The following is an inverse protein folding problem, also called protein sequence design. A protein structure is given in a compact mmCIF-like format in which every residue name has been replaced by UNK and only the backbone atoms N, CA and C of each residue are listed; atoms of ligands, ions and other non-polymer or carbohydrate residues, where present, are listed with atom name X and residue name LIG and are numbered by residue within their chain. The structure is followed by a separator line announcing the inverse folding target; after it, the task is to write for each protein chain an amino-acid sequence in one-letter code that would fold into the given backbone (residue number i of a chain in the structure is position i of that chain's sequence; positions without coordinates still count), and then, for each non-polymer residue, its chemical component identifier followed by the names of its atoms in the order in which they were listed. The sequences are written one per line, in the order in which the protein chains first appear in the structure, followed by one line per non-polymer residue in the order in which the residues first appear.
data_IF_343319786221
#
_entry.id   IF_343319786221
#
_cell.length_a   1.000
_cell.length_b   1.000
_cell.length_c   1.000
_cell.angle_alpha   90.00
_cell.angle_beta   90.00
_cell.angle_gamma   90.00
#
_symmetry.space_group_name_H-M   'P 1'
#
loop_
_entity.id
_entity.type
_entity.pdbx_description
1 polymer ?
#
# COMPACT_ATOMS: atom_id res chain seq x y z
N UNK A 1 -33.85 -23.03 -2.86
CA UNK A 1 -34.05 -22.78 -4.00
C UNK A 1 -33.28 -21.10 -3.67
N UNK A 2 -33.42 -20.71 -2.31
CA UNK A 2 -32.71 -19.56 -1.92
C UNK A 2 -31.40 -19.29 -2.06
N UNK A 3 -30.77 -20.98 -1.39
CA UNK A 3 -29.04 -20.57 -1.60
C UNK A 3 -28.64 -20.36 -3.24
N UNK A 4 -29.53 -21.04 -4.29
CA UNK A 4 -28.87 -21.12 -5.31
C UNK A 4 -29.04 -19.56 -5.95
N UNK A 5 -30.31 -18.77 -5.60
CA UNK A 5 -30.59 -17.54 -6.18
C UNK A 5 -29.11 -16.43 -5.67
N UNK A 6 -29.31 -16.67 -4.26
CA UNK A 6 -28.37 -15.94 -3.52
C UNK A 6 -26.98 -16.18 -4.22
N UNK A 7 -26.39 -17.29 -4.33
CA UNK A 7 -24.85 -17.63 -4.96
C UNK A 7 -25.09 -17.02 -6.28
N UNK A 8 -25.34 -16.62 -7.03
CA UNK A 8 -25.84 -16.42 -8.44
C UNK A 8 -25.77 -14.63 -8.12
N UNK A 9 -26.49 -14.41 -7.58
CA UNK A 9 -26.98 -12.85 -7.19
C UNK A 9 -25.72 -12.31 -6.90
N UNK A 10 -24.83 -13.59 -5.65
CA UNK A 10 -23.30 -12.60 -5.63
C UNK A 10 -22.66 -12.74 -6.35
N UNK A 11 -22.56 -13.61 -6.98
CA UNK A 11 -21.12 -14.13 -8.31
C UNK A 11 -21.21 -12.62 -9.30
N UNK A 12 -22.91 -12.48 -9.77
CA UNK A 12 -22.96 -11.14 -10.58
C UNK A 12 -22.22 -10.03 -10.08
N UNK A 13 -22.82 -9.78 -8.77
CA UNK A 13 -22.47 -8.88 -7.79
C UNK A 13 -20.47 -8.66 -7.59
N UNK A 14 -20.16 -9.43 -7.60
CA UNK A 14 -18.64 -9.64 -7.89
C UNK A 14 -18.11 -9.38 -8.88
N UNK A 15 -18.90 -9.69 -10.02
CA UNK A 15 -18.35 -9.62 -11.24
C UNK A 15 -18.18 -8.13 -11.71
N UNK A 16 -19.91 -7.12 -11.37
CA UNK A 16 -19.74 -6.08 -11.32
C UNK A 16 -18.44 -5.29 -10.42
N UNK A 17 -18.45 -5.56 -9.16
CA UNK A 17 -17.19 -5.05 -8.21
C UNK A 17 -15.78 -5.24 -8.66
N UNK A 18 -16.07 -6.56 -9.43
CA UNK A 18 -13.90 -7.41 -9.95
C UNK A 18 -13.66 -5.97 -10.88
N UNK A 19 -14.28 -5.25 -11.99
CA UNK A 19 -13.91 -4.10 -12.55
C UNK A 19 -13.56 -3.09 -12.01
N UNK A 20 -13.89 -3.00 -10.81
CA UNK A 20 -12.98 -1.79 -10.15
C UNK A 20 -12.47 -1.93 -8.81
N UNK A 21 -12.25 -3.46 -9.00
CA UNK A 21 -11.42 -3.91 -7.48
C UNK A 21 -9.09 -3.93 -8.51
N UNK A 22 -9.04 -2.67 -7.23
CA UNK A 22 -7.50 -2.50 -7.58
C UNK A 22 -6.51 -3.29 -7.31
N UNK A 23 -7.39 -5.31 -6.72
CA UNK A 23 -6.66 -6.16 -7.42
C UNK A 23 -6.12 -6.38 -8.89
N UNK A 24 -7.09 -6.57 -9.31
CA UNK A 24 -7.41 -6.53 -10.93
C UNK A 24 -6.34 -5.43 -11.98
N UNK A 25 -5.83 -4.80 -11.16
CA UNK A 25 -5.61 -3.54 -12.00
C UNK A 25 -4.42 -3.04 -11.67
N UNK A 26 -3.90 -3.71 -10.26
CA UNK A 26 -2.28 -2.97 -9.20
C UNK A 26 -0.92 -3.29 -10.25
N UNK A 27 -1.30 -4.88 -11.21
CA UNK A 27 0.19 -5.04 -11.63
C UNK A 27 0.52 -4.06 -13.09
N UNK A 28 -1.09 -3.95 -13.25
CA UNK A 28 -0.57 -2.63 -14.61
C UNK A 28 -0.78 -1.81 -14.34
N UNK A 29 -0.69 -0.97 -13.41
CA UNK A 29 -0.39 -0.20 -12.61
C UNK A 29 1.07 0.36 -11.92
N UNK A 30 1.48 -1.07 -11.44
CA UNK A 30 2.71 -0.62 -11.41
C UNK A 30 3.89 -0.69 -11.99
N UNK A 31 3.39 -1.77 -14.03
CA UNK A 31 4.13 -1.29 -14.84
C UNK A 31 4.45 0.12 -15.73
N UNK A 32 3.34 0.44 -15.33
CA UNK A 32 3.33 2.42 -16.02
C UNK A 32 3.74 3.25 -14.93
N UNK A 33 3.25 3.06 -13.67
CA UNK A 33 3.76 4.21 -12.58
C UNK A 33 4.85 4.04 -11.45
N UNK A 34 5.54 4.11 -10.92
CA UNK A 34 6.25 4.04 -9.75
C UNK A 34 5.11 4.13 -8.39
N UNK A 35 5.28 2.93 -7.80
CA UNK A 35 4.65 2.80 -6.72
C UNK A 35 5.15 2.65 -4.64
N UNK A 36 3.93 3.44 -4.56
CA UNK A 36 4.40 3.30 -2.73
C UNK A 36 2.97 2.76 -2.08
N UNK A 37 2.74 1.99 -1.40
CA UNK A 37 2.22 1.41 -0.77
C UNK A 37 2.30 1.27 1.08
N UNK A 38 1.62 2.15 1.86
CA UNK A 38 2.11 2.23 2.90
C UNK A 38 0.95 1.24 3.71
N UNK A 39 1.53 -0.02 4.48
CA UNK A 39 0.51 -0.71 5.52
C UNK A 39 0.48 -0.67 6.67
N UNK A 40 -0.14 -0.93 7.25
CA UNK A 40 -0.19 -0.78 9.29
C UNK A 40 -0.68 -1.98 9.43
N UNK A 41 0.18 -3.09 10.15
CA UNK A 41 0.33 -4.04 10.66
C UNK A 41 -0.99 -4.19 11.93
N UNK A 42 -1.99 -5.15 11.74
CA UNK A 42 -2.72 -4.90 12.95
C UNK A 42 -4.26 -3.89 12.56
N UNK A 43 -4.43 -2.80 11.13
CA UNK A 43 -5.24 -2.39 10.48
C UNK A 43 -6.47 -3.24 10.97
N UNK A 44 -7.36 -2.65 11.53
CA UNK A 44 -8.74 -3.24 11.84
C UNK A 44 -9.84 -2.55 11.39
N UNK A 45 -9.33 -1.99 10.03
CA UNK A 45 -10.74 -1.12 9.37
C UNK A 45 -10.55 -2.49 7.65
N UNK A 46 -8.96 -2.50 7.57
CA UNK A 46 -8.71 -3.12 6.25
C UNK A 46 -8.40 -4.19 6.58
N UNK A 47 -8.26 -5.52 6.63
CA UNK A 47 -7.98 -6.05 7.08
C UNK A 47 -6.49 -6.81 6.33
N UNK A 48 -5.20 -7.39 6.86
CA UNK A 48 -4.28 -7.30 6.35
C UNK A 48 -3.92 -8.25 5.42
N UNK A 49 -4.77 -9.33 5.19
CA UNK A 49 -5.23 -10.27 4.30
C UNK A 49 -5.04 -9.63 2.98
N UNK A 50 -6.59 -8.60 2.62
CA UNK A 50 -6.48 -7.67 1.66
C UNK A 50 -5.61 -6.98 1.44
N UNK A 51 -4.41 -5.98 1.75
CA UNK A 51 -3.66 -5.48 1.23
C UNK A 51 -2.15 -6.39 0.98
N UNK A 52 -2.17 -7.86 1.78
CA UNK A 52 -1.12 -8.45 1.44
C UNK A 52 -1.72 -9.06 -0.37
N UNK A 53 -2.69 -9.35 0.02
CA UNK A 53 -3.19 -9.88 -1.85
C UNK A 53 -2.62 -8.60 -2.99
N UNK A 54 -3.07 -7.13 -2.37
CA UNK A 54 -2.88 -6.28 -2.96
C UNK A 54 -1.52 -6.39 -3.43
N UNK A 55 -0.43 -6.58 -2.07
CA UNK A 55 0.74 -6.70 -2.63
C UNK A 55 1.73 -7.57 -3.52
N UNK A 56 1.10 -8.89 -3.33
CA UNK A 56 1.15 -10.03 -3.74
C UNK A 56 0.69 -9.62 -5.86
N UNK A 57 -0.54 -9.29 -5.94
CA UNK A 57 -0.75 -8.96 -6.93
C UNK A 57 0.01 -8.13 -8.09
N UNK A 58 -0.05 -7.31 -7.30
CA UNK A 58 1.21 -5.69 -7.64
C UNK A 58 2.71 -6.34 -8.07
N UNK A 59 3.47 -7.64 -7.16
CA UNK A 59 4.43 -7.59 -7.23
C UNK A 59 5.42 -6.90 -6.33
N UNK A 60 5.22 -5.98 -5.40
CA UNK A 60 5.09 -4.97 -4.76
C UNK A 60 6.24 -5.68 -3.62
N UNK A 61 7.59 -4.98 -3.60
CA UNK A 61 8.95 -5.10 -2.94
C UNK A 61 8.74 -4.58 -1.38
N UNK A 62 8.83 -5.20 -0.47
CA UNK A 62 9.46 -4.69 1.00
C UNK A 62 10.26 -3.88 0.67
N UNK A 63 10.52 -2.55 1.37
CA UNK A 63 11.24 -1.59 1.70
C UNK A 63 11.44 -1.03 3.31
N UNK A 64 12.46 -1.57 3.76
CA UNK A 64 12.86 -1.59 5.48
C UNK A 64 13.26 -1.39 5.81
N UNK A 65 14.94 -1.05 4.76
CA UNK A 65 15.90 -0.21 5.01
C UNK A 65 16.58 1.35 5.16
N UNK A 66 17.13 1.93 6.15
CA UNK A 66 17.25 3.23 6.40
C UNK A 66 17.58 4.15 5.44
N UNK A 67 17.25 5.19 4.89
CA UNK A 67 17.96 5.90 4.20
C UNK A 67 16.57 5.61 2.47
N UNK A 68 17.19 6.50 1.21
CA UNK A 68 16.44 6.45 0.04
C UNK A 68 16.33 4.31 -0.65
N UNK A 69 15.19 4.70 -1.12
CA UNK A 69 15.33 3.51 -1.48
C UNK A 69 14.67 3.42 -3.16
N UNK A 70 15.09 3.28 -4.62
CA UNK A 70 14.37 3.68 -5.79
C UNK A 70 13.77 2.89 -6.35
N UNK A 71 12.37 3.42 -6.70
CA UNK A 71 11.08 2.99 -6.91
C UNK A 71 11.03 2.78 -8.57
N UNK A 72 11.50 2.21 -9.17
CA UNK A 72 11.49 2.32 -11.10
C UNK A 72 9.93 2.27 -11.57
N UNK A 73 10.18 2.65 -12.68
CA UNK A 73 8.60 1.83 -13.71
C UNK A 73 8.93 0.53 -13.54
N UNK A 74 7.89 -0.14 -13.52
CA UNK A 74 7.81 -1.92 -13.26
C UNK A 74 7.91 -2.02 -11.98
N UNK A 75 8.63 -1.64 -11.15
CA UNK A 75 8.37 -1.72 -9.83
C UNK A 75 7.46 -0.71 -8.68
N UNK A 76 6.73 -2.07 -7.89
CA UNK A 76 5.99 -1.23 -6.58
C UNK A 76 6.92 -1.70 -5.43
N UNK A 77 7.12 -0.45 -4.40
CA UNK A 77 7.28 -0.99 -2.83
C UNK A 77 5.89 -0.83 -2.03
N UNK A 78 6.24 -1.36 -0.88
CA UNK A 78 5.60 -1.43 0.52
C UNK A 78 6.36 -1.09 1.78
N UNK A 79 6.24 -0.24 2.44
CA UNK A 79 6.31 -0.42 4.21
C UNK A 79 5.58 -0.51 4.72
N UNK A 80 5.92 -1.68 5.76
CA UNK A 80 4.91 -2.11 6.48
C UNK A 80 5.29 -1.07 7.59
N UNK A 81 4.56 -0.99 8.53
CA UNK A 81 4.46 0.18 9.68
C UNK A 81 3.83 -0.67 11.06
N UNK A 82 4.49 -1.02 12.08
CA UNK A 82 4.34 -1.84 13.59
C UNK A 82 3.31 -0.43 14.29
N UNK A 83 3.54 0.38 14.22
CA UNK A 83 2.46 1.50 14.88
C UNK A 83 2.00 1.92 13.84
N UNK A 84 0.36 2.53 14.63
CA UNK A 84 -0.52 2.83 13.37
C UNK A 84 -1.86 2.98 13.63
N UNK A 85 -2.30 3.13 12.71
CA UNK A 85 -4.06 2.90 12.47
C UNK A 85 -4.27 2.86 11.08
N UNK A 86 -5.64 2.67 10.52
CA UNK A 86 -6.23 2.96 9.48
C UNK A 86 -5.83 4.41 9.06
N UNK A 87 -6.24 4.71 9.94
CA UNK A 87 -5.99 6.47 9.37
C UNK A 87 -4.87 7.64 9.75
N UNK A 88 -3.88 6.56 10.34
CA UNK A 88 -2.68 6.96 10.70
C UNK A 88 -1.89 8.30 9.64
N UNK A 89 -2.12 8.31 8.55
CA UNK A 89 -1.18 9.31 7.34
C UNK A 89 -1.67 10.38 7.75
N UNK A 90 -3.15 10.34 8.43
CA UNK A 90 -3.71 12.22 8.95
C UNK A 90 -4.11 12.29 10.56
N UNK A 91 -4.16 10.86 10.99
CA UNK A 91 -4.23 10.88 12.48
C UNK A 91 -3.15 10.42 13.29
N UNK A 92 -2.84 11.51 14.32
CA UNK A 92 -1.39 10.97 14.67
C UNK A 92 -1.46 10.50 15.98
N UNK A 93 -3.27 10.36 16.35
CA UNK A 93 -3.89 9.84 17.67
C UNK A 93 -3.31 8.50 18.29
N UNK A 94 -3.40 7.59 17.04
CA UNK A 94 -2.37 5.97 17.63
C UNK A 94 -0.75 5.63 17.47
N UNK A 95 -0.03 6.81 16.91
CA UNK A 95 1.06 7.12 17.02
C UNK A 95 1.52 8.01 16.15
N UNK A 96 2.23 9.18 16.76
CA UNK A 96 2.64 10.34 16.08
C UNK A 96 3.94 10.03 15.38
N UNK A 97 4.74 9.31 15.56
CA UNK A 97 5.94 8.90 15.16
C UNK A 97 5.57 8.42 13.79
N UNK A 98 4.91 6.71 13.74
CA UNK A 98 4.56 6.63 12.69
C UNK A 98 3.75 7.88 11.15
N UNK A 99 2.80 8.31 12.11
CA UNK A 99 2.05 9.54 10.76
C UNK A 99 2.98 10.49 10.86
N UNK A 100 4.07 10.79 11.53
CA UNK A 100 5.13 11.40 10.92
C UNK A 100 6.37 10.89 9.68
N UNK A 101 6.57 9.78 9.77
CA UNK A 101 6.83 8.85 9.00
C UNK A 101 6.16 8.73 7.77
N UNK A 102 4.90 8.39 7.93
CA UNK A 102 4.15 8.24 6.49
C UNK A 102 3.68 9.64 6.02
N UNK A 103 3.63 10.24 6.72
CA UNK A 103 3.71 11.75 5.95
C UNK A 103 4.43 12.25 5.16
N UNK A 104 5.82 11.80 5.98
CA UNK A 104 7.24 12.18 5.14
C UNK A 104 7.55 11.70 3.75
N UNK A 105 7.79 9.97 3.85
CA UNK A 105 7.78 9.22 2.96
C UNK A 105 6.80 9.59 2.11
N UNK A 106 5.31 9.90 1.65
CA UNK A 106 4.63 10.41 0.67
C UNK A 106 5.12 11.65 0.29
N UNK A 107 5.28 12.51 0.83
CA UNK A 107 5.89 13.99 -0.06
C UNK A 107 7.36 13.14 -0.24
N UNK A 108 8.17 12.91 0.05
CA UNK A 108 9.55 12.75 -0.03
C UNK A 108 9.20 11.91 -1.84
N UNK A 109 8.40 10.81 -1.57
CA UNK A 109 8.43 9.73 -2.59
C UNK A 109 7.58 10.47 -4.35
N UNK A 110 6.73 11.55 -3.64
CA UNK A 110 6.02 12.83 -4.99
C UNK A 110 6.92 13.55 -5.38
N UNK A 111 7.90 14.03 -4.25
CA UNK A 111 8.53 15.13 -5.04
C UNK A 111 9.82 14.75 -5.37
N UNK A 112 10.41 13.97 -4.96
CA UNK A 112 11.72 12.80 -5.78
C UNK A 112 11.38 12.41 -6.90
N UNK A 113 10.15 12.33 -7.51
CA UNK A 113 9.50 12.02 -9.02
C UNK A 113 10.34 12.46 -10.06
N UNK A 114 10.59 13.76 -9.74
CA UNK A 114 11.31 14.74 -10.91
C UNK A 114 13.11 14.79 -10.45
N UNK A 115 13.62 13.60 -9.48
CA UNK A 115 15.01 13.64 -9.33
C UNK A 115 15.49 12.33 -10.46
N UNK A 116 17.05 12.54 -11.00
CA UNK A 116 17.77 11.57 -11.11
C UNK A 116 17.49 10.16 -10.68
N UNK A 117 16.91 9.07 -10.94
CA UNK A 117 17.12 8.19 -10.75
C UNK A 117 15.84 7.98 -9.19
N UNK A 118 14.69 8.65 -9.00
CA UNK A 118 13.46 8.84 -8.31
C UNK A 118 12.57 8.15 -9.15
N UNK A 119 11.57 7.84 -8.83
CA UNK A 119 11.24 8.33 -6.88
C UNK A 119 11.60 7.16 -5.84
N UNK A 120 11.85 8.28 -4.71
CA UNK A 120 12.56 7.74 -3.74
C UNK A 120 11.57 6.79 -3.06
N UNK A 121 10.97 5.80 -2.22
CA UNK A 121 10.91 5.68 -0.89
C UNK A 121 12.07 6.14 0.59
N UNK A 122 11.96 7.03 0.87
CA UNK A 122 13.07 7.23 2.12
C UNK A 122 12.42 7.03 3.59
N UNK A 123 13.15 5.83 3.82
CA UNK A 123 12.78 5.67 5.55
C UNK A 123 14.18 6.66 6.14
N UNK A 124 13.53 7.13 7.34
CA UNK A 124 14.07 8.13 8.26
C UNK A 124 13.73 7.59 9.55
N UNK A 125 12.67 6.97 10.05
CA UNK A 125 12.17 6.21 11.41
C UNK A 125 12.26 4.96 11.57
N UNK A 126 13.01 3.96 11.18
CA UNK A 126 12.99 2.49 11.34
C UNK A 126 12.37 2.20 12.23
N UNK A 127 12.25 2.72 13.18
CA UNK A 127 11.63 2.25 15.00
C UNK A 127 9.93 2.12 14.46
N UNK A 128 9.87 2.89 13.85
CA UNK A 128 7.96 2.25 13.41
C UNK A 128 7.35 1.33 12.45
N UNK A 129 8.82 0.95 11.53
CA UNK A 129 9.02 -0.07 10.73
C UNK A 129 9.14 -1.50 10.93
N UNK A 130 8.13 -2.33 10.07
CA UNK A 130 8.59 -3.08 10.24
C UNK A 130 9.96 -4.10 9.53
N UNK A 131 10.63 -4.74 9.85
CA UNK A 131 12.00 -4.91 9.36
C UNK A 131 12.24 -6.14 8.21
#
# INVERSE_FOLDING_TARGET
SNAFTWNKYAAELQTIGDSGDPINHICECANFKPMHLIKVIGDTVIPNNSTDRLITAGGLKKVSALGPTAVGLGDGAYVAFTQGSHGSLFDPTASLAATTEMQRQSVLFATSAVQPGGPFVVITDPTVIQP
#
